data_IF_892598164200
#
_entry.id   IF_892598164200
#
_cell.length_a   1.000
_cell.length_b   1.000
_cell.length_c   1.000
_cell.angle_alpha   90.00
_cell.angle_beta   90.00
_cell.angle_gamma   90.00
#
_symmetry.space_group_name_H-M   'P 1'
#
loop_
_entity.id
_entity.type
_entity.pdbx_description
1 polymer ?
#
# COMPACT_ATOMS: atom_id res chain seq x y z
N UNK A 1 21.53 -10.18 -0.64
CA UNK A 1 20.88 -9.25 -1.35
C UNK A 1 20.41 -9.86 -2.58
N UNK A 2 19.03 -10.13 -2.57
CA UNK A 2 18.26 -10.21 -3.75
C UNK A 2 18.39 -9.03 -4.85
N UNK A 3 18.51 -9.86 -6.14
CA UNK A 3 17.91 -8.42 -6.98
C UNK A 3 16.71 -8.16 -7.52
N UNK A 4 16.30 -7.04 -7.79
CA UNK A 4 14.64 -6.96 -7.89
C UNK A 4 14.00 -7.48 -9.30
N UNK A 5 15.41 -7.69 -9.95
CA UNK A 5 14.54 -8.26 -11.24
C UNK A 5 14.20 -9.91 -11.33
N UNK A 6 14.55 -10.45 -10.11
CA UNK A 6 14.05 -11.79 -9.77
C UNK A 6 13.04 -11.83 -9.14
N UNK A 7 12.45 -10.37 -8.12
CA UNK A 7 11.17 -10.64 -7.07
C UNK A 7 10.44 -10.34 -9.13
N UNK A 8 10.25 -9.62 -9.89
CA UNK A 8 9.63 -9.57 -10.91
C UNK A 8 8.48 -11.27 -11.22
N UNK A 9 10.10 -11.89 -11.51
CA UNK A 9 9.26 -13.19 -11.65
C UNK A 9 8.67 -13.92 -10.48
N UNK A 10 8.49 -13.55 -9.14
CA UNK A 10 7.81 -14.08 -8.18
C UNK A 10 6.81 -13.26 -7.68
N UNK A 11 5.45 -13.39 -8.47
CA UNK A 11 4.58 -12.00 -8.38
C UNK A 11 4.35 -12.30 -6.81
N UNK A 12 3.69 -11.41 -5.97
CA UNK A 12 2.95 -11.51 -4.81
C UNK A 12 1.82 -12.53 -4.59
N UNK A 13 1.15 -13.31 -4.28
CA UNK A 13 0.11 -14.66 -4.35
C UNK A 13 -0.63 -14.00 -2.91
N UNK A 14 0.16 -13.64 -1.62
CA UNK A 14 -0.81 -13.02 -0.55
C UNK A 14 -0.52 -11.90 0.00
N UNK A 15 -1.57 -11.71 0.98
CA UNK A 15 -0.67 -10.41 1.73
C UNK A 15 0.77 -10.53 2.69
N UNK A 16 1.65 -9.15 3.08
CA UNK A 16 2.32 -9.39 3.76
C UNK A 16 3.66 -10.36 3.40
N UNK A 17 3.67 -10.73 1.83
CA UNK A 17 4.95 -11.45 1.48
C UNK A 17 5.83 -10.43 1.08
N UNK A 18 5.52 -9.22 0.68
CA UNK A 18 6.43 -8.49 0.05
C UNK A 18 5.44 -6.94 0.74
N UNK A 19 6.01 -5.63 0.69
CA UNK A 19 5.79 -4.79 1.27
C UNK A 19 7.04 -3.46 0.58
N UNK A 20 6.25 -2.35 0.10
CA UNK A 20 6.99 -1.15 -0.39
C UNK A 20 7.25 -0.58 0.06
N UNK A 21 8.17 0.58 0.18
CA UNK A 21 8.34 1.57 1.52
C UNK A 21 8.93 2.63 0.08
N UNK A 22 8.18 4.15 0.40
CA UNK A 22 9.32 5.28 -0.53
C UNK A 22 8.42 6.75 0.63
N UNK A 23 9.20 7.88 0.23
CA UNK A 23 8.95 8.78 0.91
C UNK A 23 8.25 9.53 -0.20
N UNK A 24 7.19 10.43 0.30
CA UNK A 24 6.52 11.86 -0.41
C UNK A 24 6.86 12.77 0.16
N UNK A 25 7.07 13.98 -1.04
CA UNK A 25 6.83 15.47 0.44
C UNK A 25 5.73 16.18 0.34
N UNK A 26 5.31 16.85 1.13
CA UNK A 26 4.24 17.67 1.31
C UNK A 26 4.57 18.75 2.34
N UNK A 27 3.78 19.82 1.96
CA UNK A 27 4.35 21.35 1.88
C UNK A 27 2.90 21.85 3.35
N UNK A 28 3.73 22.39 4.45
CA UNK A 28 2.88 23.30 4.94
C UNK A 28 3.13 24.45 4.92
N UNK A 29 2.01 25.70 4.96
CA UNK A 29 2.52 26.76 5.17
C UNK A 29 2.70 27.19 6.20
N UNK A 30 4.33 27.92 6.17
CA UNK A 30 4.40 28.63 7.42
C UNK A 30 5.18 27.59 8.48
N UNK A 31 5.12 26.36 8.08
CA UNK A 31 6.16 25.48 8.44
C UNK A 31 7.65 24.61 7.61
N UNK A 32 7.45 24.42 6.35
CA UNK A 32 7.92 23.92 5.70
C UNK A 32 7.43 22.52 5.09
N UNK A 33 8.72 21.77 4.73
CA UNK A 33 8.33 20.34 4.33
C UNK A 33 8.23 19.29 5.15
N UNK A 34 7.28 18.54 5.28
CA UNK A 34 7.20 17.07 5.54
C UNK A 34 7.13 16.18 4.88
N UNK A 35 7.61 14.81 5.29
CA UNK A 35 7.82 14.35 4.76
C UNK A 35 6.97 12.54 4.97
N UNK A 36 6.07 11.92 3.88
CA UNK A 36 5.31 10.84 4.37
C UNK A 36 6.58 9.71 4.20
N UNK A 37 6.46 9.20 5.27
CA UNK A 37 6.61 7.45 4.99
C UNK A 37 5.34 6.95 4.69
N UNK A 38 5.86 5.29 3.88
CA UNK A 38 4.29 4.82 3.85
C UNK A 38 5.22 3.32 3.62
N UNK A 39 4.51 2.23 3.97
CA UNK A 39 4.41 0.84 3.89
C UNK A 39 3.25 0.74 3.40
N UNK A 40 3.38 -0.10 1.90
CA UNK A 40 2.10 -0.19 1.29
C UNK A 40 2.35 -2.21 0.88
N UNK A 41 1.68 -2.73 1.07
CA UNK A 41 1.25 -4.25 1.35
C UNK A 41 1.50 -4.68 -0.37
N UNK A 42 2.37 -5.42 -1.02
CA UNK A 42 2.11 -5.27 -2.53
C UNK A 42 1.06 -5.94 -3.49
N UNK A 43 0.43 -6.92 -2.84
CA UNK A 43 -0.58 -7.95 -3.29
C UNK A 43 -1.75 -6.98 -3.34
N UNK A 44 -1.96 -6.62 -1.82
CA UNK A 44 -3.34 -6.11 -1.96
C UNK A 44 -3.35 -4.55 -2.38
N UNK A 45 -2.30 -3.85 -2.48
CA UNK A 45 -2.12 -2.49 -2.29
C UNK A 45 -2.76 -1.75 -0.89
N UNK A 46 -3.01 -2.32 0.49
CA UNK A 46 -3.08 -1.71 1.50
C UNK A 46 -2.01 -1.28 2.34
N UNK A 47 -2.39 -0.14 2.66
CA UNK A 47 -1.39 1.03 3.26
C UNK A 47 -1.58 0.34 4.60
N UNK A 48 -0.06 -0.64 4.89
CA UNK A 48 -0.18 -1.15 6.25
C UNK A 48 -0.23 -0.06 7.35
N UNK A 49 1.03 1.02 7.04
CA UNK A 49 1.37 1.81 7.83
C UNK A 49 1.71 3.00 7.27
N UNK A 50 1.83 4.26 7.94
CA UNK A 50 2.54 5.66 7.18
C UNK A 50 2.56 6.46 8.80
N UNK A 51 3.90 7.21 8.17
CA UNK A 51 3.90 8.20 8.98
C UNK A 51 4.33 9.44 8.36
N UNK A 52 3.98 10.50 9.33
CA UNK A 52 4.56 11.89 8.98
C UNK A 52 5.46 12.17 10.02
N UNK A 53 6.80 12.92 8.56
CA UNK A 53 7.74 12.92 9.35
C UNK A 53 8.63 14.70 8.98
N UNK A 54 9.33 14.71 10.16
CA UNK A 54 10.09 16.33 9.49
C UNK A 54 11.52 15.86 8.90
N UNK A 55 12.08 14.57 8.77
CA UNK A 55 13.12 14.14 8.14
C UNK A 55 12.70 13.05 7.16
N UNK A 56 14.20 12.59 6.18
CA UNK A 56 13.67 11.42 5.62
C UNK A 56 15.13 10.30 6.10
N UNK A 57 15.22 10.64 7.25
CA UNK A 57 16.45 9.81 7.84
C UNK A 57 16.22 8.52 7.91
N UNK A 58 16.91 7.11 7.90
CA UNK A 58 16.84 5.63 8.01
C UNK A 58 16.05 5.41 9.70
N UNK A 59 16.11 5.95 10.73
CA UNK A 59 15.05 6.08 11.94
C UNK A 59 13.73 6.72 11.38
N UNK A 60 13.64 7.08 10.65
CA UNK A 60 11.49 7.29 9.92
C UNK A 60 11.37 6.14 9.16
N UNK A 61 11.92 5.62 8.83
CA UNK A 61 11.71 4.25 8.00
C UNK A 61 11.51 3.17 9.25
N UNK A 62 12.17 3.05 9.95
CA UNK A 62 12.16 1.63 10.75
C UNK A 62 10.90 2.10 12.06
N UNK A 63 10.47 3.23 12.00
CA UNK A 63 9.79 3.67 13.17
C UNK A 63 8.61 3.53 12.52
N UNK A 64 8.46 3.21 10.58
CA UNK A 64 6.95 3.31 10.03
C UNK A 64 6.65 1.63 10.28
N UNK A 65 7.89 0.94 10.04
CA UNK A 65 7.73 -0.37 9.80
C UNK A 65 7.69 -1.02 11.31
N UNK A 66 8.05 -0.44 12.11
CA UNK A 66 7.73 -0.89 13.51
C UNK A 66 6.29 -0.78 13.87
N UNK A 67 5.49 0.26 13.45
CA UNK A 67 3.53 0.44 13.68
C UNK A 67 3.60 -0.42 12.25
N UNK A 68 3.67 -0.92 11.15
CA UNK A 68 3.35 -1.98 10.05
C UNK A 68 3.70 -3.29 10.80
N UNK A 69 4.47 -3.47 11.49
CA UNK A 69 4.46 -4.71 11.92
C UNK A 69 3.37 -5.15 13.07
N UNK A 70 3.33 -3.93 14.28
CA UNK A 70 1.73 -4.29 14.70
C UNK A 70 0.80 -3.98 14.22
N UNK A 71 0.92 -3.32 13.11
CA UNK A 71 -0.53 -3.28 12.23
C UNK A 71 -0.88 -4.71 11.82
N UNK A 72 0.37 -5.19 11.39
CA UNK A 72 -0.06 -6.35 10.62
C UNK A 72 -0.30 -7.25 11.03
N UNK A 73 0.49 -7.51 12.53
CA UNK A 73 0.58 -8.79 13.35
C UNK A 73 1.69 -9.68 13.25
N UNK A 74 2.73 -8.51 12.13
CA UNK A 74 4.01 -9.71 11.77
C UNK A 74 4.88 -9.75 12.95
N UNK A 75 4.93 -8.59 13.61
CA UNK A 75 5.85 -8.48 15.12
C UNK A 75 5.99 -9.93 15.87
N UNK A 76 4.53 -10.68 16.04
CA UNK A 76 4.72 -12.15 16.45
C UNK A 76 5.70 -13.21 16.38
N UNK A 77 6.48 -13.46 17.16
CA UNK A 77 7.45 -14.67 17.18
C UNK A 77 7.10 -15.56 16.54
N UNK A 78 5.49 -16.40 16.51
CA UNK A 78 5.15 -17.21 15.85
C UNK A 78 5.54 -17.34 14.65
N UNK A 79 5.38 -15.76 14.00
CA UNK A 79 5.52 -15.75 12.43
C UNK A 79 7.00 -16.19 11.53
N UNK A 80 7.07 -17.08 10.94
CA UNK A 80 8.05 -17.59 10.32
C UNK A 80 8.43 -17.07 9.08
N UNK A 81 8.17 -16.19 8.57
CA UNK A 81 7.89 -15.62 7.00
C UNK A 81 7.43 -14.32 7.46
N UNK A 82 8.47 -13.03 7.29
CA UNK A 82 8.30 -11.32 7.61
C UNK A 82 8.67 -11.31 6.35
N UNK A 83 7.34 -9.93 6.12
CA UNK A 83 7.29 -9.42 4.31
C UNK A 83 9.09 -9.31 4.38
N UNK A 84 8.82 -9.27 3.28
CA UNK A 84 10.31 -8.45 2.54
C UNK A 84 10.13 -6.96 2.14
N UNK A 85 11.29 -6.05 2.46
CA UNK A 85 10.94 -5.06 2.37
C UNK A 85 11.43 -4.74 0.67
N UNK A 86 10.96 -3.69 0.25
CA UNK A 86 11.46 -3.27 -1.31
C UNK A 86 11.06 -1.61 -1.37
N UNK A 87 12.44 -1.10 -1.52
CA UNK A 87 12.92 0.37 -2.17
C UNK A 87 13.43 0.38 -2.76
N UNK A 88 13.66 1.91 -3.11
CA UNK A 88 14.58 2.43 -3.85
C UNK A 88 15.76 2.22 -3.34
N UNK A 89 16.85 3.34 -4.26
CA UNK A 89 18.14 3.79 -3.33
C UNK A 89 18.23 4.56 -3.13
N UNK A 90 17.72 5.17 -2.34
CA UNK A 90 17.95 6.94 -1.55
C UNK A 90 18.66 5.97 -0.23
N UNK A 91 19.08 7.69 0.20
CA UNK A 91 20.16 7.18 0.95
C UNK A 91 19.50 6.55 2.45
N UNK A 92 18.37 6.58 2.66
CA UNK A 92 17.54 6.63 3.58
C UNK A 92 17.99 4.29 4.13
N UNK A 93 17.56 4.30 2.62
CA UNK A 93 17.26 2.37 2.59
C UNK A 93 18.60 2.02 2.28
N UNK A 94 19.84 3.00 2.21
CA UNK A 94 21.37 2.37 1.84
C UNK A 94 21.97 2.20 3.63
N UNK A 95 21.62 3.04 4.22
CA UNK A 95 22.12 3.07 5.33
C UNK A 95 22.50 1.88 6.05
N UNK A 96 23.43 1.78 6.67
CA UNK A 96 23.43 0.65 7.82
C UNK A 96 22.12 0.34 8.87
N UNK A 97 22.42 1.55 9.04
CA UNK A 97 21.07 1.64 10.08
C UNK A 97 19.61 0.94 9.90
N UNK A 98 19.28 0.86 8.58
CA UNK A 98 18.34 0.33 8.34
C UNK A 98 18.53 -1.38 8.20
N UNK A 99 19.78 -1.76 7.52
CA UNK A 99 19.88 -2.69 7.29
C UNK A 99 20.26 -3.70 8.67
N UNK A 100 20.96 -3.23 9.83
CA UNK A 100 21.12 -3.67 10.81
C UNK A 100 19.32 -4.08 11.66
N UNK A 101 18.99 -3.14 11.69
CA UNK A 101 17.50 -3.02 12.17
C UNK A 101 16.54 -4.50 11.31
N UNK A 102 16.42 -4.50 10.26
CA UNK A 102 16.11 -5.78 8.94
C UNK A 102 16.72 -6.53 9.26
N UNK A 103 18.06 -7.34 9.83
CA UNK A 103 18.45 -8.33 10.12
C UNK A 103 17.81 -8.91 11.30
N UNK A 104 17.80 -7.95 12.39
CA UNK A 104 17.71 -8.43 13.94
C UNK A 104 16.00 -8.59 13.78
N UNK A 105 15.28 -8.18 12.85
CA UNK A 105 13.67 -8.05 12.31
C UNK A 105 13.86 -9.23 11.79
N UNK A 106 14.58 -10.49 11.56
CA UNK A 106 14.32 -11.46 10.41
C UNK A 106 14.41 -10.74 8.73
N UNK A 107 13.72 -9.67 8.23
CA UNK A 107 13.25 -9.28 7.26
C UNK A 107 14.71 -8.80 6.10
N UNK A 108 13.92 -9.70 5.04
CA UNK A 108 14.92 -9.20 3.56
C UNK A 108 14.73 -8.03 3.39
N UNK A 109 15.82 -7.72 2.57
CA UNK A 109 15.71 -6.20 1.93
C UNK A 109 16.17 -6.50 0.49
N UNK A 110 15.05 -6.52 -0.61
CA UNK A 110 15.25 -5.89 -1.98
C UNK A 110 15.27 -4.54 -2.30
N UNK A 111 16.41 -4.23 -2.95
CA UNK A 111 16.81 -3.06 -3.50
C UNK A 111 16.05 -2.92 -5.12
N UNK A 112 15.35 -1.89 -5.58
CA UNK A 112 15.26 -1.53 -7.07
C UNK A 112 16.61 -1.63 -7.82
N UNK A 113 16.64 -2.32 -8.98
CA UNK A 113 17.60 -1.81 -10.06
C UNK A 113 17.77 -0.53 -10.34
N UNK A 114 19.18 -0.07 -10.09
CA UNK A 114 19.20 1.04 -10.82
C UNK A 114 18.39 1.40 -12.24
N UNK A 115 17.61 2.46 -12.41
CA UNK A 115 17.36 2.58 -13.59
C UNK A 115 16.46 1.74 -14.30
N UNK A 116 15.35 0.80 -12.80
CA UNK A 116 14.75 0.16 -13.29
C UNK A 116 12.83 0.85 -12.07
N UNK A 117 12.68 2.29 -12.70
CA UNK A 117 11.68 2.67 -12.12
C UNK A 117 10.28 1.65 -12.20
N UNK A 118 9.89 0.55 -12.37
CA UNK A 118 8.65 -0.14 -12.39
C UNK A 118 8.72 -1.48 -11.56
N UNK A 119 9.93 -1.36 -10.85
CA UNK A 119 9.72 -2.04 -9.30
C UNK A 119 8.97 -1.66 -8.48
N UNK A 120 8.92 -0.12 -8.40
CA UNK A 120 7.77 0.24 -7.37
C UNK A 120 6.87 1.40 -7.96
N UNK A 121 6.31 1.02 -9.17
CA UNK A 121 5.21 1.79 -9.38
C UNK A 121 3.54 1.57 -9.00
N UNK A 122 3.28 0.88 -7.75
CA UNK A 122 2.39 0.54 -7.26
C UNK A 122 2.15 2.04 -5.65
N UNK A 123 3.34 1.84 -5.49
CA UNK A 123 3.77 2.99 -4.07
C UNK A 123 3.58 4.61 -4.79
N UNK A 124 4.41 4.58 -6.18
CA UNK A 124 4.42 5.74 -6.62
C UNK A 124 2.80 6.22 -7.15
N UNK A 125 1.98 5.03 -7.87
CA UNK A 125 0.65 5.32 -7.82
C UNK A 125 -0.27 5.88 -6.79
N UNK A 126 0.17 5.36 -5.87
CA UNK A 126 -0.44 5.95 -4.38
C UNK A 126 -0.09 7.06 -3.88
N UNK A 127 1.26 7.92 -4.07
CA UNK A 127 1.92 9.09 -3.60
C UNK A 127 1.30 9.47 -4.74
N UNK A 128 0.70 9.55 -5.88
CA UNK A 128 0.48 10.35 -7.14
C UNK A 128 -1.08 10.88 -6.65
N UNK A 129 -1.60 9.50 -5.83
CA UNK A 129 -3.20 9.66 -6.08
C UNK A 129 -3.51 10.65 -4.32
N UNK A 130 -2.69 10.09 -3.54
CA UNK A 130 -2.43 10.74 -2.64
C UNK A 130 -2.42 12.18 -2.68
N UNK A 131 -1.46 12.73 -3.64
CA UNK A 131 -1.07 14.49 -3.78
C UNK A 131 -2.43 14.82 -4.85
N UNK A 132 -2.96 13.79 -5.16
CA UNK A 132 -4.16 14.75 -6.58
C UNK A 132 -5.85 14.83 -5.32
N UNK A 133 -5.36 14.46 -4.23
CA UNK A 133 -6.05 15.11 -3.50
C UNK A 133 -5.93 15.88 -1.98
N UNK A 134 -4.27 15.74 -1.70
CA UNK A 134 -3.98 16.12 -0.42
C UNK A 134 -3.43 17.79 -0.84
N UNK A 135 -3.44 18.06 -2.09
CA UNK A 135 -2.70 19.03 -2.52
C UNK A 135 -3.77 20.32 -3.41
N UNK A 136 -5.05 19.38 -3.01
CA UNK A 136 -6.39 20.41 -3.67
C UNK A 136 -6.75 21.83 -2.37
N UNK A 137 -5.91 21.19 -0.84
CA UNK A 137 -5.99 22.25 0.01
C UNK A 137 -4.60 22.70 0.71
N UNK A 138 -4.26 23.84 1.46
CA UNK A 138 -3.45 24.44 1.34
C UNK A 138 -3.67 24.17 3.37
N UNK A 139 -2.69 23.50 4.08
CA UNK A 139 -2.44 23.07 5.05
C UNK A 139 -1.60 23.90 6.05
N UNK A 140 -2.03 24.33 7.09
CA UNK A 140 -1.27 26.11 8.06
C UNK A 140 -0.55 24.93 9.55
N UNK A 141 -1.04 23.81 9.57
CA UNK A 141 -0.85 23.35 10.67
C UNK A 141 -0.17 21.98 10.54
N UNK A 142 0.30 21.12 10.51
CA UNK A 142 1.11 19.75 10.55
C UNK A 142 -0.37 18.83 11.39
N UNK A 143 -0.71 19.36 12.30
CA UNK A 143 -1.61 18.39 12.74
C UNK A 143 -3.39 18.00 11.44
N UNK A 144 -3.23 19.48 10.69
CA UNK A 144 -4.29 19.43 9.95
C UNK A 144 -3.67 18.50 8.75
N UNK A 145 -3.29 18.33 8.27
CA UNK A 145 -2.40 17.95 7.28
C UNK A 145 -2.28 15.85 7.78
N UNK A 146 -1.57 15.99 8.80
CA UNK A 146 -1.87 14.37 9.60
C UNK A 146 -2.96 13.79 9.59
N UNK A 147 -4.29 14.84 10.25
CA UNK A 147 -5.57 14.10 9.99
C UNK A 147 -6.44 14.16 8.82
N UNK A 148 -5.69 14.65 7.81
CA UNK A 148 -6.40 14.84 6.26
C UNK A 148 -6.04 13.40 5.22
N UNK A 149 -4.39 13.28 5.88
CA UNK A 149 -3.89 11.80 5.53
C UNK A 149 -4.08 10.70 6.32
N UNK A 150 -4.83 10.39 7.34
CA UNK A 150 -5.50 9.30 8.05
C UNK A 150 -7.14 9.66 7.57
N UNK A 151 -7.77 10.30 7.36
CA UNK A 151 -8.81 10.28 6.27
C UNK A 151 -9.00 9.56 5.12
N UNK A 152 -7.82 10.15 4.23
CA UNK A 152 -7.51 9.68 2.84
C UNK A 152 -6.98 8.33 3.18
N UNK A 153 -6.25 7.60 3.71
CA UNK A 153 -5.48 6.23 3.85
C UNK A 153 -7.01 5.49 4.49
N UNK A 154 -7.96 5.76 5.07
CA UNK A 154 -9.28 5.12 5.54
C UNK A 154 -9.94 4.86 4.13
N UNK A 155 -10.10 6.00 3.98
CA UNK A 155 -10.76 5.83 2.40
C UNK A 155 -10.25 5.25 1.35
N UNK A 156 -8.99 5.21 1.12
CA UNK A 156 -8.03 4.43 0.38
C UNK A 156 -8.55 2.65 0.41
N UNK A 157 -8.07 2.45 1.43
CA UNK A 157 -7.99 1.28 2.29
C UNK A 157 -9.42 0.47 1.91
N UNK A 158 -10.92 1.76 2.50
CA UNK A 158 -11.69 0.80 2.47
C UNK A 158 -13.09 1.07 1.74
N UNK A 159 -12.47 2.43 0.78
CA UNK A 159 -13.61 2.81 0.28
C UNK A 159 -13.28 2.60 -1.62
N UNK A 160 -11.92 2.95 -1.72
CA UNK A 160 -11.85 3.11 -2.46
C UNK A 160 -11.47 1.67 -3.58
N UNK A 161 -12.07 1.67 -5.17
CA UNK A 161 -12.42 0.48 -5.84
C UNK A 161 -11.40 0.60 -6.55
N UNK A 162 -10.29 -0.72 -6.79
CA UNK A 162 -9.43 -1.00 -8.04
C UNK A 162 -9.71 -1.61 -8.74
N UNK A 163 -9.60 -1.09 -10.56
CA UNK A 163 -10.14 -2.32 -11.59
C UNK A 163 -8.88 -3.13 -11.51
N UNK A 164 -7.60 -3.20 -11.21
CA UNK A 164 -6.88 -4.29 -10.89
C UNK A 164 -6.88 -4.95 -9.87
N UNK A 165 -7.78 -5.17 -9.24
CA UNK A 165 -7.97 -6.04 -8.16
C UNK A 165 -9.16 -6.50 -8.36
N UNK A 166 -9.96 -6.59 -9.59
CA UNK A 166 -11.01 -6.58 -9.80
C UNK A 166 -12.51 -5.98 -8.68
N UNK A 167 -11.93 -4.47 -8.97
CA UNK A 167 -12.90 -3.93 -8.27
C UNK A 167 -13.07 -3.88 -7.14
N UNK A 168 -12.21 -4.72 -6.41
CA UNK A 168 -12.12 -4.63 -5.38
C UNK A 168 -11.90 -3.81 -4.10
N UNK A 169 -11.65 -3.29 -2.84
CA UNK A 169 -11.31 -2.23 -1.86
C UNK A 169 -9.49 -3.02 -1.69
N UNK A 170 -8.37 -2.41 -1.10
CA UNK A 170 -7.83 -2.72 -0.24
C UNK A 170 -7.87 -3.75 1.03
N UNK A 171 -8.63 -3.86 1.13
CA UNK A 171 -9.01 -3.75 2.54
C UNK A 171 -9.48 -5.11 2.22
N UNK A 172 -10.31 -5.21 1.27
CA UNK A 172 -11.02 -6.42 0.86
C UNK A 172 -10.28 -7.50 0.09
N UNK A 173 -9.12 -7.47 -0.38
CA UNK A 173 -7.93 -8.12 -0.27
C UNK A 173 -7.20 -8.05 0.63
N UNK A 174 -6.71 -7.51 1.55
CA UNK A 174 -5.52 -7.92 2.27
C UNK A 174 -6.46 -8.43 3.56
N UNK A 175 -7.43 -8.34 3.57
CA UNK A 175 -8.23 -9.31 4.49
C UNK A 175 -8.58 -10.72 4.21
N UNK A 176 -8.75 -10.92 3.35
CA UNK A 176 -9.19 -12.00 2.39
C UNK A 176 -10.32 -12.29 2.32
N UNK A 177 -11.25 -11.18 2.13
CA UNK A 177 -12.90 -10.96 1.56
C UNK A 177 -13.26 -11.43 0.48
N UNK A 178 -12.13 -11.44 -0.54
CA UNK A 178 -12.21 -10.91 -1.96
C UNK A 178 -13.02 -12.17 -3.20
N UNK A 179 -12.93 -13.52 -2.53
CA UNK A 179 -13.42 -14.56 -3.03
C UNK A 179 -15.10 -15.14 -2.47
N UNK A 180 -15.27 -14.01 -1.78
CA UNK A 180 -17.06 -14.08 -0.99
C UNK A 180 -17.53 -12.90 -1.45
N UNK A 181 -16.95 -11.87 -2.11
CA UNK A 181 -17.55 -11.18 -2.50
C UNK A 181 -17.79 -10.97 -4.51
N UNK A 182 -16.40 -11.66 -4.76
CA UNK A 182 -16.93 -11.82 -6.40
C UNK A 182 -17.22 -12.87 -6.62
N UNK A 183 -17.65 -13.77 -6.16
CA UNK A 183 -18.68 -14.43 -5.64
C UNK A 183 -20.39 -14.49 -5.65
N UNK A 184 -20.72 -13.51 -5.22
CA UNK A 184 -21.67 -12.93 -4.63
C UNK A 184 -22.26 -12.28 -6.00
N UNK A 185 -21.08 -11.18 -6.28
CA UNK A 185 -21.33 -10.39 -7.93
C UNK A 185 -21.33 -11.35 -8.91
N UNK A 186 -21.04 -12.45 -8.85
CA UNK A 186 -21.39 -13.19 -10.34
C UNK A 186 -22.78 -13.73 -10.34
N UNK A 187 -23.15 -14.49 -8.50
CA UNK A 187 -24.65 -14.42 -8.38
C UNK A 187 -25.60 -13.74 -9.05
N UNK A 188 -25.22 -12.25 -8.25
CA UNK A 188 -26.58 -11.54 -8.84
C UNK A 188 -26.26 -10.73 -10.09
N UNK A 189 -24.91 -10.84 -10.59
CA UNK A 189 -25.04 -10.79 -12.74
C UNK A 189 -25.74 -11.60 -13.09
N UNK A 190 -25.56 -12.98 -12.99
CA UNK A 190 -26.28 -13.95 -13.47
C UNK A 190 -27.70 -14.00 -12.86
N UNK A 191 -28.11 -13.84 -12.15
CA UNK A 191 -29.67 -13.53 -11.66
C UNK A 191 -30.06 -12.07 -12.63
N UNK A 192 -29.53 -11.03 -12.73
CA UNK A 192 -30.16 -9.97 -13.18
C UNK A 192 -29.85 -10.36 -15.14
N UNK A 193 -29.13 -11.05 -15.44
CA UNK A 193 -29.00 -11.43 -17.02
C UNK A 193 -30.24 -11.88 -16.69
N UNK A 194 -30.42 -12.76 -16.44
CA UNK A 194 -31.69 -14.11 -15.92
C UNK A 194 -33.24 -13.30 -16.44
N UNK A 195 -33.43 -12.53 -15.15
CA UNK A 195 -34.42 -11.82 -15.07
C UNK A 195 -34.72 -10.30 -16.21
N UNK A 196 -33.92 -10.39 -16.83
CA UNK A 196 -34.09 -9.20 -17.97
C UNK A 196 -34.12 -9.89 -19.35
N UNK A 197 -33.50 -11.23 -19.60
CA UNK A 197 -33.78 -12.38 -20.46
C UNK A 197 -35.36 -12.31 -20.49
N UNK A 198 -36.18 -13.05 -19.25
CA UNK A 198 -37.44 -13.08 -19.19
C UNK A 198 -38.40 -11.92 -19.66
N UNK A 199 -37.89 -10.58 -19.10
CA UNK A 199 -38.82 -9.55 -19.38
C UNK A 199 -38.68 -9.24 -20.82
N UNK A 200 -37.67 -9.64 -21.43
CA UNK A 200 -37.68 -9.25 -22.88
C UNK A 200 -38.14 -10.14 -23.96
N UNK A 201 -37.98 -10.93 -23.12
CA UNK A 201 -39.31 -12.62 -24.24
C UNK A 201 -40.73 -12.33 -24.13
N UNK A 202 -41.04 -11.79 -22.38
CA UNK A 202 -42.39 -11.75 -22.31
C UNK A 202 -43.11 -10.30 -22.91
N UNK A 203 -41.94 -8.99 -23.66
CA UNK A 203 -42.33 -8.47 -24.11
C UNK A 203 -42.37 -8.11 -26.14
N UNK A 204 -41.65 -9.07 -26.26
CA UNK A 204 -41.70 -9.61 -27.49
C UNK A 204 -42.98 -10.46 -27.82
N UNK A 205 -44.04 -11.23 -27.26
CA UNK A 205 -44.96 -11.75 -27.17
C UNK A 205 -46.25 -11.29 -26.77
#
# INVERSE_FOLDING_TARGET
MIKAADEFHDKTTRPNQLWQTDFTYLKVTGWGWFYLSTILDDFSRYIVAWKLCTTMKAGDVTDTLELALEASGCSSATIRHKPRLLSDNGSSYISNDLADWLEDHGMDHVRGAPNHPQTQGKIERWHQTLKNRILLENYYLPGALDEAISAFVNHYNHRRYHESLGNLTPADVYFGRSDGILKERRKTKERTLKQRRLLNLGRAA
#
